data_IF_654943437638
#
_entry.id   IF_654943437638
#
_cell.length_a   1.000
_cell.length_b   1.000
_cell.length_c   1.000
_cell.angle_alpha   90.00
_cell.angle_beta   90.00
_cell.angle_gamma   90.00
#
_symmetry.space_group_name_H-M   'P 1'
#
loop_
_entity.id
_entity.type
_entity.pdbx_description
1 polymer ?
#
# COMPACT_ATOMS: atom_id res chain seq x y z
N UNK A 1 -12.99 29.55 26.18
CA UNK A 1 -11.77 30.66 26.84
C UNK A 1 -10.59 28.99 26.63
N UNK A 2 -9.86 29.54 25.27
CA UNK A 2 -8.87 28.03 25.42
C UNK A 2 -7.84 28.19 26.44
N UNK A 3 -7.55 27.07 27.53
CA UNK A 3 -6.54 26.87 28.33
C UNK A 3 -5.10 26.40 28.31
N UNK A 4 -4.82 26.96 27.04
CA UNK A 4 -3.32 26.34 26.48
C UNK A 4 -2.69 27.02 25.63
N UNK A 5 -2.43 28.54 26.32
CA UNK A 5 -1.44 29.46 25.78
C UNK A 5 -0.49 28.79 25.02
N UNK A 6 0.77 28.13 25.82
CA UNK A 6 1.52 26.99 25.52
C UNK A 6 1.15 26.76 24.00
N UNK A 7 0.38 26.24 23.55
CA UNK A 7 -0.39 25.64 22.80
C UNK A 7 -0.32 26.65 21.34
N UNK A 8 -0.14 28.36 21.75
CA UNK A 8 -0.53 29.54 20.51
C UNK A 8 0.95 29.80 20.64
N UNK A 9 1.74 29.69 21.70
CA UNK A 9 3.26 30.01 21.56
C UNK A 9 4.33 28.83 20.24
N UNK A 10 3.91 27.61 20.44
CA UNK A 10 4.39 27.08 19.53
C UNK A 10 3.87 26.62 18.01
N UNK A 11 2.75 27.72 17.44
CA UNK A 11 2.65 27.87 16.62
C UNK A 11 3.31 28.77 15.66
N UNK A 12 4.31 28.22 14.63
CA UNK A 12 5.06 29.06 14.08
C UNK A 12 4.67 29.73 13.12
N UNK A 13 3.19 29.66 12.27
CA UNK A 13 2.58 30.06 11.10
C UNK A 13 1.42 29.42 10.92
N UNK A 14 0.34 29.99 10.23
CA UNK A 14 -0.42 28.90 9.60
C UNK A 14 -1.32 29.50 8.03
N UNK A 15 -0.91 28.72 6.84
CA UNK A 15 -1.23 28.64 5.71
C UNK A 15 -2.03 28.04 5.66
N UNK A 16 -2.40 28.11 4.00
CA UNK A 16 -3.61 27.75 3.28
C UNK A 16 -3.21 26.19 2.69
N UNK A 17 -3.57 24.79 2.83
CA UNK A 17 -3.36 23.94 2.58
C UNK A 17 -3.36 24.08 0.67
N UNK A 18 -2.22 24.35 -0.10
CA UNK A 18 -2.30 24.11 -1.41
C UNK A 18 -2.19 22.74 -2.20
N UNK A 19 -1.59 23.03 -3.34
CA UNK A 19 -1.55 21.81 -4.55
C UNK A 19 0.08 21.46 -3.58
N UNK A 20 0.93 22.30 -3.97
CA UNK A 20 2.55 22.00 -3.12
C UNK A 20 2.13 21.01 -2.30
N UNK A 21 2.02 21.26 -1.52
CA UNK A 21 1.84 20.70 0.15
C UNK A 21 0.53 19.34 0.05
N UNK A 22 0.39 19.38 -1.09
CA UNK A 22 -0.07 17.67 -1.68
C UNK A 22 0.55 16.79 -2.28
N UNK A 23 1.38 17.20 -2.78
CA UNK A 23 2.59 16.63 -3.49
C UNK A 23 3.37 15.64 -2.84
N UNK A 24 3.14 14.23 -2.78
CA UNK A 24 4.00 13.46 -1.66
C UNK A 24 5.13 12.87 -2.82
N UNK A 25 5.44 11.44 -1.97
CA UNK A 25 6.64 10.89 -2.51
C UNK A 25 6.18 10.78 -4.54
N UNK A 26 7.54 11.09 -5.21
CA UNK A 26 7.90 10.60 -6.68
C UNK A 26 6.69 11.07 -7.33
N UNK A 27 5.79 12.39 -6.75
CA UNK A 27 4.74 12.07 -7.73
C UNK A 27 5.10 13.38 -9.08
N UNK A 28 6.26 14.39 -9.06
CA UNK A 28 7.11 14.72 -10.06
C UNK A 28 7.41 13.22 -11.23
N UNK A 29 7.49 12.34 -11.13
CA UNK A 29 8.15 11.32 -11.39
C UNK A 29 7.34 10.20 -12.19
N UNK A 30 6.17 10.81 -12.26
CA UNK A 30 5.18 10.33 -13.07
C UNK A 30 5.22 10.02 -14.58
N UNK A 31 4.91 8.90 -15.15
CA UNK A 31 5.00 8.33 -16.57
C UNK A 31 3.75 9.05 -17.33
N UNK A 32 3.20 9.13 -18.32
CA UNK A 32 1.84 9.29 -19.34
C UNK A 32 0.93 8.57 -18.54
N UNK A 33 0.92 7.32 -18.31
CA UNK A 33 0.02 6.56 -17.26
C UNK A 33 0.27 6.28 -16.17
N UNK A 34 -0.02 6.44 -15.26
CA UNK A 34 0.51 5.58 -13.93
C UNK A 34 -0.37 5.80 -12.92
N UNK A 35 0.06 4.98 -11.46
CA UNK A 35 -1.38 4.54 -10.22
C UNK A 35 -0.54 5.80 -9.57
N UNK A 36 -1.45 6.48 -8.70
CA UNK A 36 -1.14 7.35 -7.37
C UNK A 36 -2.34 6.61 -6.67
N UNK A 37 -1.69 6.93 -5.63
CA UNK A 37 -2.87 6.93 -3.80
C UNK A 37 -3.05 8.18 -3.57
N UNK A 38 -4.01 8.07 -4.03
CA UNK A 38 -4.60 9.28 -3.27
C UNK A 38 -5.83 9.29 -1.77
N UNK A 39 -4.60 10.23 -0.83
CA UNK A 39 -5.09 10.13 0.46
C UNK A 39 -5.92 11.29 1.12
N UNK A 40 -7.04 10.96 1.36
CA UNK A 40 -8.23 11.35 1.71
C UNK A 40 -8.23 12.28 3.46
N UNK A 41 -8.81 13.16 3.51
CA UNK A 41 -9.31 13.74 5.36
C UNK A 41 -9.92 12.89 5.41
N UNK A 42 -9.48 12.43 6.91
CA UNK A 42 -10.57 11.58 8.08
C UNK A 42 -11.82 12.46 8.60
N UNK A 43 -12.70 12.06 8.65
CA UNK A 43 -13.89 12.80 9.58
C UNK A 43 -13.99 12.26 10.30
N UNK A 44 -15.29 12.84 11.55
CA UNK A 44 -15.22 12.22 12.74
C UNK A 44 -15.77 10.80 12.98
N UNK A 45 -16.26 10.08 11.93
CA UNK A 45 -16.44 8.96 12.02
C UNK A 45 -15.79 8.04 10.84
N UNK A 46 -15.71 6.55 10.92
CA UNK A 46 -15.57 5.95 9.45
C UNK A 46 -16.49 5.62 8.76
N UNK A 47 -18.02 6.15 9.20
CA UNK A 47 -18.75 5.78 8.13
C UNK A 47 -18.98 6.82 7.57
N UNK A 48 -18.71 8.17 7.84
CA UNK A 48 -18.88 9.47 6.74
C UNK A 48 -17.44 9.59 6.23
N UNK A 49 -16.42 9.07 6.73
CA UNK A 49 -15.14 8.44 5.45
C UNK A 49 -15.22 7.85 4.78
N UNK A 50 -15.79 6.64 5.15
CA UNK A 50 -16.42 5.60 3.82
C UNK A 50 -17.66 6.34 2.62
N UNK A 51 -18.21 7.07 3.29
CA UNK A 51 -19.38 7.82 2.34
C UNK A 51 -18.54 8.68 1.46
N UNK A 52 -17.62 9.84 1.92
CA UNK A 52 -16.92 10.90 1.27
C UNK A 52 -15.90 10.06 0.01
N UNK A 53 -15.11 9.08 0.87
CA UNK A 53 -14.60 8.50 -0.37
C UNK A 53 -15.37 7.93 -1.71
N UNK A 54 -16.40 7.11 -1.28
CA UNK A 54 -17.31 6.70 -2.35
C UNK A 54 -18.01 7.73 -3.28
N UNK A 55 -18.10 8.87 -2.61
CA UNK A 55 -18.36 10.16 -3.08
C UNK A 55 -17.14 10.51 -4.01
N UNK A 56 -15.75 10.57 -3.69
CA UNK A 56 -14.62 10.65 -4.26
C UNK A 56 -14.97 10.10 -5.60
N UNK A 57 -14.96 8.84 -5.41
CA UNK A 57 -14.55 7.50 -6.10
C UNK A 57 -15.46 8.31 -7.40
N UNK A 58 -16.97 8.28 -7.02
CA UNK A 58 -17.89 8.64 -7.99
C UNK A 58 -17.62 9.59 -8.87
N UNK A 59 -17.54 11.02 -8.55
CA UNK A 59 -16.72 12.21 -8.73
C UNK A 59 -15.51 12.33 -9.91
N UNK A 60 -14.45 11.32 -9.42
CA UNK A 60 -13.21 11.30 -10.57
C UNK A 60 -14.41 10.08 -11.25
N UNK A 61 -14.67 9.40 -11.74
CA UNK A 61 -14.95 9.06 -12.73
C UNK A 61 -15.27 9.55 -14.10
N UNK A 62 -14.76 9.68 -15.16
CA UNK A 62 -14.27 10.08 -16.02
C UNK A 62 -12.75 11.65 -16.17
N UNK A 63 -12.03 11.66 -14.78
CA UNK A 63 -11.27 11.99 -14.67
C UNK A 63 -9.91 11.32 -14.01
N UNK A 64 -9.75 10.02 -14.31
CA UNK A 64 -9.26 9.03 -14.15
C UNK A 64 -9.45 8.33 -15.12
N UNK A 65 -8.46 7.32 -15.65
CA UNK A 65 -8.45 5.98 -16.44
C UNK A 65 -9.24 5.26 -15.49
N UNK A 66 -8.79 4.62 -14.71
CA UNK A 66 -9.74 3.55 -14.04
C UNK A 66 -9.31 4.28 -12.18
N UNK A 67 -10.34 3.46 -11.56
CA UNK A 67 -10.46 2.97 -10.39
C UNK A 67 -10.07 1.73 -10.17
N UNK A 68 -8.97 1.66 -8.86
CA UNK A 68 -8.17 0.47 -8.89
C UNK A 68 -8.66 -0.19 -7.26
N UNK A 69 -8.85 0.44 -6.23
CA UNK A 69 -9.00 -0.03 -5.21
C UNK A 69 -9.15 1.10 -3.91
N UNK A 70 -9.77 0.64 -2.75
CA UNK A 70 -9.55 1.49 -1.98
C UNK A 70 -9.56 1.15 -0.15
N UNK A 71 -8.56 1.76 0.35
CA UNK A 71 -8.48 1.26 1.88
C UNK A 71 -8.68 2.47 3.14
N UNK A 72 -10.08 2.31 3.68
CA UNK A 72 -10.69 2.79 4.73
C UNK A 72 -10.16 2.82 5.82
N UNK A 73 -9.86 2.97 7.13
CA UNK A 73 -9.86 2.69 8.76
C UNK A 73 -10.05 4.39 9.19
N UNK A 74 -10.01 4.10 10.71
CA UNK A 74 -10.51 5.21 11.43
C UNK A 74 -9.43 6.10 11.50
N UNK A 75 -7.83 5.73 11.04
CA UNK A 75 -7.05 6.60 10.98
C UNK A 75 -6.29 6.78 9.73
N UNK A 76 -6.52 6.15 8.27
CA UNK A 76 -5.77 6.56 6.92
C UNK A 76 -7.29 5.87 6.07
N UNK A 77 -7.44 6.84 4.99
CA UNK A 77 -8.32 6.87 3.56
C UNK A 77 -7.39 7.04 2.56
N UNK A 78 -7.31 5.66 1.58
CA UNK A 78 -6.48 5.87 0.36
C UNK A 78 -7.36 5.26 -0.46
N UNK A 79 -7.38 5.72 -1.60
CA UNK A 79 -7.88 5.42 -2.89
C UNK A 79 -6.90 5.54 -4.25
N UNK A 80 -6.53 4.39 -4.56
CA UNK A 80 -6.14 3.89 -6.16
C UNK A 80 -6.38 4.40 -6.95
N UNK A 81 -5.80 5.21 -7.82
CA UNK A 81 -6.18 5.26 -9.30
C UNK A 81 -5.22 5.00 -10.41
N UNK A 82 -5.83 4.51 -11.14
CA UNK A 82 -4.46 4.64 -12.95
C UNK A 82 -4.97 6.12 -13.28
N UNK A 83 -4.13 7.11 -13.97
CA UNK A 83 -4.40 8.41 -14.08
C UNK A 83 -3.56 8.49 -15.62
N UNK A 84 -3.90 9.54 -16.29
CA UNK A 84 -2.88 9.87 -17.47
C UNK A 84 -2.22 10.75 -16.70
N UNK A 85 -0.89 11.49 -17.10
CA UNK A 85 0.04 12.62 -15.98
C UNK A 85 -1.13 13.99 -16.58
N UNK A 86 -1.49 14.17 -17.23
CA UNK A 86 -1.96 15.37 -17.62
C UNK A 86 -3.89 16.08 -16.67
N UNK A 87 -4.21 14.23 -15.99
CA UNK A 87 -5.17 14.70 -15.38
C UNK A 87 -4.98 14.75 -13.29
N UNK A 88 -3.12 15.01 -13.24
CA UNK A 88 -2.97 15.18 -12.05
C UNK A 88 -3.55 16.51 -11.76
N UNK A 89 -3.22 17.56 -12.34
CA UNK A 89 -3.81 19.20 -11.26
C UNK A 89 -5.32 18.76 -11.04
N UNK A 90 -6.03 17.73 -11.63
CA UNK A 90 -7.48 17.96 -11.08
C UNK A 90 -7.71 17.23 -9.34
N UNK A 91 -6.86 16.25 -9.09
CA UNK A 91 -6.71 15.46 -8.34
C UNK A 91 -6.21 16.67 -6.97
N UNK A 92 -5.03 17.16 -7.63
CA UNK A 92 -4.48 18.27 -6.52
C UNK A 92 -5.19 19.32 -5.99
N UNK A 93 -6.12 19.42 -6.83
CA UNK A 93 -7.07 20.60 -6.45
C UNK A 93 -7.98 19.95 -5.52
N UNK A 94 -8.31 19.11 -5.64
CA UNK A 94 -9.60 18.52 -5.07
C UNK A 94 -9.65 18.53 -3.36
N UNK A 95 -10.80 18.96 -3.12
CA UNK A 95 -10.78 19.15 -1.44
C UNK A 95 -10.97 18.02 -0.87
N UNK A 96 -11.28 16.81 -0.97
CA UNK A 96 -10.92 16.09 0.03
C UNK A 96 -9.66 15.19 -0.08
N UNK A 97 -8.93 15.57 -1.18
CA UNK A 97 -7.38 15.09 -1.16
C UNK A 97 -6.33 15.81 -0.10
N UNK A 98 -5.82 15.61 0.54
CA UNK A 98 -4.72 16.11 1.58
C UNK A 98 -3.40 15.87 0.82
N UNK A 99 -3.21 14.83 0.15
CA UNK A 99 -1.64 14.18 0.05
C UNK A 99 -2.24 12.90 -1.67
N UNK A 100 -0.64 12.99 -1.96
CA UNK A 100 -1.35 11.90 -3.25
C UNK A 100 0.14 11.83 -3.74
N UNK A 101 0.61 10.40 -3.55
CA UNK A 101 1.90 9.70 -4.01
C UNK A 101 1.86 8.57 -5.19
N UNK A 102 2.60 8.80 -5.54
CA UNK A 102 3.29 8.02 -6.73
C UNK A 102 3.05 6.60 -5.90
N UNK A 103 3.34 5.24 -6.48
CA UNK A 103 2.86 4.30 -6.30
C UNK A 103 4.50 3.59 -6.32
N UNK A 104 5.40 3.11 -4.81
CA UNK A 104 6.74 3.10 -5.03
C UNK A 104 6.73 2.28 -6.25
N UNK A 105 7.94 1.95 -7.42
CA UNK A 105 8.48 1.21 -7.89
C UNK A 105 9.11 0.09 -6.81
N UNK A 106 8.96 -1.13 -6.51
CA UNK A 106 10.13 -2.05 -6.47
C UNK A 106 10.80 -2.56 -7.33
N UNK A 107 11.64 -2.11 -7.62
CA UNK A 107 12.67 -2.96 -8.68
C UNK A 107 13.67 -3.75 -6.88
N UNK A 108 13.18 -4.85 -7.46
CA UNK A 108 14.02 -6.35 -6.53
C UNK A 108 15.18 -6.08 -7.36
N UNK A 109 16.19 -5.88 -6.98
CA UNK A 109 17.78 -5.90 -7.51
C UNK A 109 17.73 -7.66 -6.93
N UNK A 110 17.84 -8.74 -8.03
CA UNK A 110 18.02 -10.18 -7.45
C UNK A 110 19.65 -9.56 -6.97
N UNK A 111 19.75 -9.56 -5.54
CA UNK A 111 21.46 -9.89 -4.99
C UNK A 111 21.52 -11.90 -5.57
N UNK A 112 22.64 -11.66 -6.02
CA UNK A 112 23.44 -13.10 -6.42
C UNK A 112 22.73 -14.07 -5.53
N UNK A 113 22.07 -15.05 -5.59
CA UNK A 113 22.06 -16.48 -5.09
C UNK A 113 22.79 -16.82 -4.61
N UNK A 114 22.98 -16.28 -3.16
CA UNK A 114 24.51 -16.95 -2.48
C UNK A 114 23.78 -18.56 -2.38
N UNK A 115 24.36 -18.95 -3.03
CA UNK A 115 24.04 -20.71 -2.50
C UNK A 115 25.02 -20.94 -1.66
N UNK A 116 23.92 -21.28 -0.59
CA UNK A 116 24.73 -21.97 0.29
C UNK A 116 24.89 -23.47 -0.02
N UNK A 117 26.09 -23.73 -0.68
CA UNK A 117 26.52 -25.55 -1.33
C UNK A 117 26.90 -25.87 0.26
N UNK A 118 26.39 -27.06 0.17
CA UNK A 118 26.60 -28.23 0.67
C UNK A 118 25.98 -28.17 1.89
N UNK A 119 24.91 -27.88 2.29
CA UNK A 119 23.57 -28.47 3.31
C UNK A 119 22.85 -29.10 2.39
N UNK A 120 22.87 -30.67 2.48
CA UNK A 120 21.94 -31.36 2.16
C UNK A 120 20.59 -31.22 3.17
N UNK A 121 19.25 -31.51 2.61
CA UNK A 121 18.37 -31.37 2.98
C UNK A 121 17.98 -32.65 3.86
N UNK A 122 18.80 -33.83 3.46
CA UNK A 122 18.60 -34.63 4.73
C UNK A 122 19.39 -34.29 6.05
N UNK A 123 20.24 -33.48 6.15
CA UNK A 123 21.21 -33.04 7.08
C UNK A 123 19.83 -32.23 8.09
N UNK A 124 19.31 -31.44 7.67
CA UNK A 124 18.22 -31.00 8.34
C UNK A 124 17.17 -31.29 8.95
N UNK A 125 17.15 -31.85 10.22
CA UNK A 125 16.34 -33.05 11.55
C UNK A 125 14.96 -31.80 11.48
N UNK A 126 14.11 -31.98 10.65
CA UNK A 126 12.60 -31.17 10.65
C UNK A 126 11.73 -31.65 11.86
N UNK A 127 11.51 -31.67 12.24
CA UNK A 127 10.27 -32.04 13.00
C UNK A 127 9.19 -31.29 13.17
N UNK A 128 7.85 -31.94 12.77
CA UNK A 128 6.60 -30.75 12.27
C UNK A 128 5.83 -31.26 13.77
N UNK A 129 6.56 -31.78 14.68
CA UNK A 129 4.98 -32.52 15.79
C UNK A 129 5.03 -30.99 16.87
N UNK A 130 6.00 -30.10 16.47
CA UNK A 130 5.61 -28.69 17.53
C UNK A 130 4.68 -27.96 16.48
N UNK A 131 3.97 -28.07 15.76
CA UNK A 131 2.99 -27.46 14.99
C UNK A 131 1.77 -27.96 15.41
N UNK A 132 0.80 -26.93 15.95
CA UNK A 132 -0.38 -27.59 16.66
C UNK A 132 -1.67 -26.06 16.17
N UNK A 133 -3.04 -26.63 15.97
CA UNK A 133 -3.28 -25.81 15.65
C UNK A 133 -3.88 -24.33 17.00
N UNK A 134 -2.85 -24.70 17.99
CA UNK A 134 -2.74 -23.71 19.25
C UNK A 134 -1.26 -22.67 18.73
N UNK A 135 -0.34 -23.28 17.78
CA UNK A 135 0.70 -22.54 18.21
C UNK A 135 0.71 -21.16 17.13
N UNK A 136 1.53 -19.69 17.79
CA UNK A 136 1.26 -18.83 17.27
C UNK A 136 1.84 -18.92 16.25
N UNK A 137 0.79 -17.89 15.07
CA UNK A 137 1.00 -17.83 13.38
C UNK A 137 1.88 -16.49 13.30
N UNK A 138 2.60 -16.44 12.61
CA UNK A 138 3.33 -15.54 11.63
C UNK A 138 3.09 -14.81 10.49
N UNK A 139 2.61 -13.61 10.09
CA UNK A 139 2.39 -13.48 8.85
C UNK A 139 3.48 -13.14 8.22
N UNK A 140 4.14 -13.14 7.10
CA UNK A 140 5.10 -12.66 6.55
C UNK A 140 4.74 -11.91 4.93
N UNK A 141 5.32 -10.77 5.02
CA UNK A 141 4.50 -9.59 3.69
C UNK A 141 6.27 -9.99 2.99
N UNK A 142 6.12 -10.43 1.53
CA UNK A 142 7.52 -10.52 1.08
C UNK A 142 6.81 -10.92 -0.77
N UNK A 143 8.08 -10.67 -1.66
CA UNK A 143 7.78 -11.11 -2.81
C UNK A 143 7.06 -11.75 -3.49
N UNK A 144 7.29 -13.31 -2.43
CA UNK A 144 7.06 -14.65 -2.85
C UNK A 144 7.45 -15.78 -1.74
N UNK A 145 6.75 -16.85 -1.87
CA UNK A 145 7.01 -17.94 -0.55
C UNK A 145 7.20 -19.00 -1.74
N UNK A 146 8.17 -19.95 -2.04
CA UNK A 146 7.82 -21.50 -2.05
C UNK A 146 7.68 -22.21 -1.27
N UNK A 147 6.18 -22.57 -1.39
CA UNK A 147 5.18 -22.86 -0.50
C UNK A 147 5.44 -24.49 -0.65
N UNK A 148 6.16 -24.87 -1.98
CA UNK A 148 6.01 -26.62 -2.15
C UNK A 148 7.70 -26.89 -1.26
N UNK A 149 8.12 -25.85 -0.77
CA UNK A 149 9.99 -26.25 -0.02
C UNK A 149 9.10 -27.32 1.13
N UNK A 150 10.45 -27.97 1.28
CA UNK A 150 10.11 -29.68 1.94
C UNK A 150 10.37 -28.91 3.83
N UNK A 151 10.62 -27.48 4.08
CA UNK A 151 11.41 -27.23 5.25
C UNK A 151 10.07 -26.59 5.42
N UNK A 152 9.24 -26.13 4.58
CA UNK A 152 8.25 -24.80 4.99
C UNK A 152 6.74 -25.51 4.45
N UNK A 153 6.51 -26.21 3.56
CA UNK A 153 4.93 -26.67 3.28
C UNK A 153 3.93 -27.09 4.38
N UNK A 154 4.40 -27.87 5.31
CA UNK A 154 4.38 -27.91 6.51
C UNK A 154 4.04 -26.86 7.49
N UNK A 155 5.08 -25.50 7.95
CA UNK A 155 4.51 -24.53 8.61
C UNK A 155 3.87 -23.49 7.41
N UNK A 156 3.03 -23.72 6.92
CA UNK A 156 2.69 -22.65 5.81
C UNK A 156 1.02 -22.73 6.16
N UNK A 157 0.43 -21.74 6.61
CA UNK A 157 -0.98 -22.54 6.80
C UNK A 157 -1.94 -21.90 5.93
N UNK A 158 -1.71 -20.70 5.19
CA UNK A 158 -2.36 -20.07 4.16
C UNK A 158 -1.56 -18.94 3.35
N UNK A 159 -1.27 -18.93 2.37
CA UNK A 159 -1.13 -17.57 1.36
C UNK A 159 -1.91 -17.46 0.78
N UNK A 160 -1.64 -15.82 0.26
CA UNK A 160 -2.35 -14.98 -0.72
C UNK A 160 -1.67 -14.10 -0.94
N UNK A 161 -1.47 -14.16 -2.73
CA UNK A 161 -1.03 -13.07 -3.83
C UNK A 161 -1.60 -11.75 -4.09
N UNK A 162 -1.15 -10.56 -3.88
CA UNK A 162 -1.94 -9.16 -4.44
C UNK A 162 -1.06 -9.12 -5.22
N UNK A 163 -1.71 -8.48 -6.46
CA UNK A 163 -0.94 -7.70 -7.51
C UNK A 163 -1.48 -6.35 -7.75
N UNK A 164 0.27 -5.81 -7.49
CA UNK A 164 -0.11 -4.44 -7.76
C UNK A 164 -0.46 -3.39 -8.94
N UNK A 165 -0.30 -4.39 -10.08
CA UNK A 165 -0.14 -3.82 -11.95
C UNK A 165 -1.49 -5.05 -12.05
N UNK A 166 -2.03 -4.59 -13.21
CA UNK A 166 -2.85 -5.02 -14.84
C UNK A 166 -1.84 -5.84 -15.42
N UNK A 167 -1.87 -7.34 -15.28
CA UNK A 167 -0.66 -7.89 -16.64
C UNK A 167 -0.21 -8.74 -15.39
N UNK A 168 0.20 -8.59 -14.40
CA UNK A 168 0.87 -9.39 -13.91
C UNK A 168 0.30 -10.57 -13.42
N UNK A 169 -0.03 -11.92 -14.30
CA UNK A 169 -0.27 -13.18 -13.97
C UNK A 169 0.64 -14.10 -13.46
N UNK A 170 0.49 -13.68 -11.64
CA UNK A 170 1.37 -14.78 -11.54
C UNK A 170 1.15 -16.76 -12.03
N UNK A 171 2.44 -16.66 -12.87
CA UNK A 171 2.24 -18.36 -12.24
C UNK A 171 2.62 -18.82 -11.60
N UNK A 172 1.48 -19.97 -11.22
CA UNK A 172 1.56 -20.45 -9.96
C UNK A 172 3.00 -21.69 -9.45
N UNK A 173 3.52 -21.44 -10.27
CA UNK A 173 5.15 -22.00 -10.53
C UNK A 173 6.44 -20.67 -10.21
N UNK A 174 5.54 -19.31 -10.05
CA UNK A 174 6.71 -18.23 -9.20
C UNK A 174 6.42 -18.01 -8.00
N UNK A 175 5.50 -19.33 -7.40
CA UNK A 175 5.14 -18.95 -5.31
C UNK A 175 6.28 -20.45 -4.93
#
# INVERSE_FOLDING_TARGET
KIENEDLFCAIKGVSRWDEEDRRGQDIDELSEVDYIDCYLWIFDSLNETQKKADEFIKNTEGNCVKYCDKYISQTVAVVRLKIQKNQLPYFLKHPLVYKIDRIPSYHIKRTERTYINNISLSDIKYNSDFLTEKSSSICVIDSGILSGHPLLKDAIGDSKTFYVTDGYTANENDI
#
